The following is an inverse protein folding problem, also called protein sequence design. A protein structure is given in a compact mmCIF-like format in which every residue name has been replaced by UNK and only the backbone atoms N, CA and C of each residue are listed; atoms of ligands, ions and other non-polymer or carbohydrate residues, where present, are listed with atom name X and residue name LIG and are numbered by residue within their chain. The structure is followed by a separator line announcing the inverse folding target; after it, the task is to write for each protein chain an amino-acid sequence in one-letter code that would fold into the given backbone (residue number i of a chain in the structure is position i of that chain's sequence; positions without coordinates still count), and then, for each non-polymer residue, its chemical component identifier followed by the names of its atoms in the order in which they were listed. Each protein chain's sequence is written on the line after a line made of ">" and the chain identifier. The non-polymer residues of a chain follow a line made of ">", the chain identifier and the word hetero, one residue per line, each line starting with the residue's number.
data_IF_596341370323
#
_entry.id   IF_596341370323
#
_cell.length_a   1.000
_cell.length_b   1.000
_cell.length_c   1.000
_cell.angle_alpha   90.00
_cell.angle_beta   90.00
_cell.angle_gamma   90.00
#
_symmetry.space_group_name_H-M   'P 1'
#
loop_
_entity.id
_entity.type
_entity.pdbx_description
1 polymer ?
#
# COMPACT_ATOMS: atom_id res chain seq x y z
N UNK A 1 -3.85 -14.54 -12.38
CA UNK A 1 -3.12 -15.94 -12.21
C UNK A 1 -2.65 -15.73 -13.54
N UNK A 2 -1.49 -16.45 -13.79
CA UNK A 2 -0.65 -16.60 -15.10
C UNK A 2 -0.71 -18.23 -14.79
N UNK A 3 -1.72 -18.88 -15.66
CA UNK A 3 -1.17 -20.12 -15.51
C UNK A 3 0.33 -20.46 -16.45
N UNK A 4 1.31 -21.21 -16.39
CA UNK A 4 2.13 -21.52 -17.10
C UNK A 4 2.15 -22.47 -18.26
N UNK A 5 0.89 -22.83 -18.57
CA UNK A 5 0.07 -23.37 -19.43
C UNK A 5 -1.01 -22.98 -20.03
N UNK A 6 -1.71 -22.95 -19.48
CA UNK A 6 -3.00 -21.76 -19.55
C UNK A 6 -3.17 -20.67 -19.73
N UNK A 7 -2.22 -19.61 -19.19
CA UNK A 7 -2.17 -18.50 -19.37
C UNK A 7 -2.66 -17.79 -20.85
N UNK A 8 -3.35 -16.69 -20.99
CA UNK A 8 -3.13 -15.80 -21.95
C UNK A 8 -1.93 -16.03 -22.94
N UNK A 9 -0.88 -15.39 -22.15
CA UNK A 9 0.58 -15.31 -22.62
C UNK A 9 1.02 -16.58 -23.34
N UNK A 10 0.84 -17.87 -22.33
CA UNK A 10 1.03 -19.00 -22.53
C UNK A 10 0.54 -19.70 -23.58
N UNK A 11 -1.04 -19.35 -23.83
CA UNK A 11 -1.65 -19.96 -25.40
C UNK A 11 -1.10 -19.19 -26.20
N UNK A 12 -0.95 -17.84 -26.36
CA UNK A 12 -0.58 -17.18 -27.57
C UNK A 12 1.21 -17.53 -28.10
N UNK A 13 1.99 -17.59 -26.86
CA UNK A 13 3.06 -18.19 -26.99
C UNK A 13 3.05 -19.43 -27.92
N UNK A 14 2.39 -20.58 -27.84
CA UNK A 14 1.84 -21.59 -27.84
C UNK A 14 1.59 -21.68 -29.37
N UNK A 15 0.64 -20.79 -30.02
CA UNK A 15 0.14 -20.81 -30.95
C UNK A 15 0.88 -20.02 -31.90
N UNK A 16 1.85 -19.02 -31.64
CA UNK A 16 2.85 -18.14 -32.64
C UNK A 16 4.24 -20.05 -32.45
N UNK A 17 4.20 -20.40 -32.01
CA UNK A 17 5.32 -21.90 -31.93
C UNK A 17 4.74 -22.78 -32.85
N UNK A 18 3.84 -22.97 -33.19
CA UNK A 18 2.98 -23.45 -33.69
C UNK A 18 2.79 -23.35 -35.06
N UNK A 19 2.81 -21.89 -36.22
CA UNK A 19 3.05 -21.14 -37.15
C UNK A 19 4.25 -21.15 -37.52
N UNK A 20 5.03 -20.62 -36.58
CA UNK A 20 6.62 -20.41 -37.10
C UNK A 20 7.65 -21.00 -35.72
N UNK A 21 8.52 -22.23 -35.97
CA UNK A 21 9.47 -22.38 -35.14
C UNK A 21 10.32 -22.15 -34.02
N UNK A 22 10.45 -21.19 -35.07
CA UNK A 22 11.79 -19.57 -35.00
C UNK A 22 11.13 -17.81 -34.05
N UNK A 23 10.17 -18.25 -33.87
CA UNK A 23 9.45 -16.71 -33.77
C UNK A 23 9.23 -17.12 -31.65
N UNK A 24 9.60 -16.38 -31.19
CA UNK A 24 9.25 -16.04 -30.00
C UNK A 24 8.81 -14.79 -29.41
N UNK A 25 8.31 -14.76 -28.95
CA UNK A 25 7.40 -13.82 -27.83
C UNK A 25 8.03 -13.18 -27.00
N UNK A 26 8.54 -11.58 -26.97
CA UNK A 26 8.20 -11.94 -25.08
C UNK A 26 7.05 -10.72 -24.94
N UNK A 27 6.83 -11.76 -23.53
CA UNK A 27 6.00 -11.38 -22.53
C UNK A 27 6.35 -10.09 -21.80
N UNK A 28 6.26 -9.10 -22.06
CA UNK A 28 6.53 -8.25 -20.93
C UNK A 28 5.39 -7.68 -20.22
N UNK A 29 5.65 -8.47 -18.95
CA UNK A 29 4.36 -8.55 -17.89
C UNK A 29 4.72 -7.48 -17.35
N UNK A 30 2.61 -6.53 -17.55
CA UNK A 30 3.39 -5.22 -16.82
C UNK A 30 3.40 -5.44 -15.14
N UNK A 31 4.47 -4.55 -14.71
CA UNK A 31 4.61 -4.40 -13.62
C UNK A 31 3.64 -3.85 -12.24
N UNK A 32 2.69 -3.56 -12.63
CA UNK A 32 1.12 -3.51 -12.30
C UNK A 32 0.43 -4.48 -11.65
N UNK A 33 1.03 -5.54 -12.86
CA UNK A 33 0.17 -6.88 -12.42
C UNK A 33 1.01 -7.76 -11.26
N UNK A 34 2.98 -8.02 -11.66
CA UNK A 34 3.41 -8.11 -10.93
C UNK A 34 3.57 -7.56 -9.43
N UNK A 35 3.54 -6.10 -9.36
CA UNK A 35 3.46 -5.95 -7.69
C UNK A 35 2.29 -6.41 -6.91
N UNK A 36 0.90 -6.49 -8.35
CA UNK A 36 -0.17 -6.71 -7.67
C UNK A 36 -0.07 -8.40 -7.33
N UNK A 37 0.28 -9.19 -7.80
CA UNK A 37 0.66 -10.66 -7.50
C UNK A 37 1.52 -10.59 -6.65
N UNK A 38 2.74 -9.57 -6.31
CA UNK A 38 3.43 -9.99 -5.25
C UNK A 38 2.84 -9.71 -4.30
N UNK A 39 1.88 -8.37 -3.79
CA UNK A 39 1.20 -8.47 -2.75
C UNK A 39 0.12 -8.89 -1.95
N UNK A 40 -0.29 -9.97 -3.01
CA UNK A 40 -1.05 -11.39 -2.99
C UNK A 40 0.02 -12.58 -2.31
N UNK A 41 0.61 -12.83 -3.00
CA UNK A 41 1.45 -13.58 -2.10
C UNK A 41 2.17 -13.49 -0.80
N UNK A 42 2.75 -11.96 -0.64
CA UNK A 42 3.41 -11.84 0.89
C UNK A 42 2.32 -11.43 2.04
N UNK A 43 1.07 -11.69 1.26
CA UNK A 43 -0.30 -11.88 2.54
C UNK A 43 0.02 -10.64 3.37
N UNK A 44 0.46 -9.25 3.12
CA UNK A 44 0.52 -8.39 4.30
C UNK A 44 -1.04 -7.62 4.58
N UNK A 45 -1.89 -8.47 4.19
CA UNK A 45 -3.56 -7.98 4.54
C UNK A 45 -3.68 -7.39 5.53
N UNK A 46 -3.24 -7.87 6.71
CA UNK A 46 -3.21 -7.39 8.32
C UNK A 46 -2.92 -6.06 8.40
N UNK A 47 -1.21 -6.08 7.96
CA UNK A 47 -0.58 -4.97 7.93
C UNK A 47 -1.49 -3.60 7.56
N UNK A 48 -1.60 -4.25 5.76
CA UNK A 48 -1.87 -2.56 5.22
C UNK A 48 -3.55 -2.10 6.03
N UNK A 49 -4.23 -3.01 6.60
CA UNK A 49 -5.78 -2.84 7.03
C UNK A 49 -5.18 -2.01 8.15
N UNK A 50 -4.39 -1.80 8.88
CA UNK A 50 -3.74 -1.31 9.86
C UNK A 50 -3.19 0.13 9.65
N UNK A 51 -2.56 0.03 8.46
CA UNK A 51 -2.01 1.38 7.98
C UNK A 51 -3.45 2.15 6.94
N UNK A 52 -4.49 1.46 6.25
CA UNK A 52 -5.40 2.24 5.27
C UNK A 52 -6.18 2.56 6.35
N UNK A 53 -6.35 1.79 7.94
CA UNK A 53 -7.51 2.27 8.20
C UNK A 53 -6.96 4.13 9.54
N UNK A 54 -5.68 3.74 9.47
CA UNK A 54 -4.89 4.99 10.09
C UNK A 54 -5.12 6.40 9.12
N UNK A 55 -4.42 5.80 8.04
CA UNK A 55 -4.59 6.97 7.04
C UNK A 55 -5.62 7.64 6.63
N UNK A 56 -6.94 6.88 6.67
CA UNK A 56 -8.40 7.01 6.06
C UNK A 56 -8.96 7.87 7.32
N UNK A 57 -8.80 7.46 8.56
CA UNK A 57 -8.85 8.70 9.76
C UNK A 57 -7.98 9.87 9.95
N UNK A 58 -7.07 9.99 9.45
CA UNK A 58 -6.35 11.21 8.71
C UNK A 58 -7.01 12.19 8.04
N UNK A 59 -7.28 11.55 6.65
CA UNK A 59 -7.82 11.80 5.66
C UNK A 59 -9.33 12.26 5.27
N UNK A 60 -10.27 11.57 6.18
CA UNK A 60 -11.51 11.42 5.93
C UNK A 60 -12.41 12.47 6.69
N UNK A 61 -11.50 13.59 7.82
CA UNK A 61 -11.95 14.46 7.94
C UNK A 61 -11.10 15.62 8.33
N UNK A 62 -11.76 16.62 7.14
CA UNK A 62 -10.91 17.75 6.65
C UNK A 62 -9.64 19.16 7.68
N UNK A 63 -10.58 18.48 9.09
CA UNK A 63 -10.29 19.82 9.85
C UNK A 63 -8.58 18.92 10.46
N UNK A 64 -9.04 17.33 11.11
CA UNK A 64 -8.04 16.21 11.08
C UNK A 64 -6.43 16.49 10.32
N UNK A 65 -7.06 16.54 8.90
CA UNK A 65 -5.80 16.36 8.16
C UNK A 65 -4.93 17.78 8.02
N UNK A 66 -5.55 18.96 7.98
CA UNK A 66 -4.90 19.97 7.93
C UNK A 66 -4.02 19.91 8.98
N UNK A 67 -4.81 19.89 10.04
CA UNK A 67 -4.06 19.62 11.38
C UNK A 67 -2.39 18.71 11.00
N UNK A 68 -2.93 17.57 10.53
CA UNK A 68 -1.40 16.66 10.20
C UNK A 68 -0.89 17.49 9.51
N UNK A 69 -1.18 17.92 8.11
CA UNK A 69 -0.17 19.01 7.80
C UNK A 69 0.58 20.01 7.82
N UNK A 70 -0.22 20.63 8.65
CA UNK A 70 0.74 21.49 9.42
C UNK A 70 1.79 20.64 10.74
N UNK A 71 1.04 19.98 11.35
CA UNK A 71 2.44 19.20 12.40
C UNK A 71 3.60 18.89 11.18
N UNK A 72 3.06 18.23 10.47
CA UNK A 72 4.47 17.90 9.42
C UNK A 72 4.97 18.71 8.99
N UNK A 73 4.87 19.97 8.58
CA UNK A 73 5.58 21.39 8.44
C UNK A 73 6.42 21.81 9.35
N UNK A 74 5.56 21.83 10.59
CA UNK A 74 6.13 22.17 11.87
C UNK A 74 7.85 21.82 12.01
N UNK A 75 7.82 20.31 11.91
CA UNK A 75 8.28 19.65 12.61
C UNK A 75 9.84 19.38 10.82
N UNK A 76 9.48 20.05 10.12
CA UNK A 76 9.87 19.84 8.44
C UNK A 76 10.31 18.26 8.20
N UNK A 77 9.33 17.91 8.16
CA UNK A 77 9.32 16.27 7.64
C UNK A 77 9.51 16.32 6.03
N UNK A 78 9.98 14.93 5.80
CA UNK A 78 10.12 15.14 4.33
C UNK A 78 9.28 14.73 3.33
N UNK A 79 8.08 14.25 3.77
CA UNK A 79 6.64 14.16 3.65
C UNK A 79 5.67 15.24 4.01
N UNK A 80 4.66 16.20 3.68
CA UNK A 80 4.14 16.90 4.00
C UNK A 80 3.10 16.40 4.20
N UNK A 81 2.01 15.20 3.92
CA UNK A 81 1.10 14.10 3.68
C UNK A 81 1.36 12.75 3.68
N UNK A 82 -0.21 11.99 3.92
CA UNK A 82 -0.44 10.76 3.27
C UNK A 82 -1.36 10.43 2.63
N UNK A 83 -0.69 10.24 1.22
CA UNK A 83 -2.02 9.39 -0.47
C UNK A 83 -3.28 8.92 0.50
N UNK A 84 -4.21 9.41 -0.09
CA UNK A 84 -5.55 8.91 0.36
C UNK A 84 -5.60 7.69 -0.53
N UNK A 85 -6.41 6.38 0.04
CA UNK A 85 -6.64 5.94 -0.42
C UNK A 85 -7.80 5.55 -1.03
N UNK A 86 -7.86 4.96 -2.65
CA UNK A 86 -9.07 4.85 -3.48
C UNK A 86 -8.81 3.25 -3.47
N UNK A 87 -10.35 2.41 -3.42
CA UNK A 87 -9.94 0.99 -3.51
C UNK A 87 -9.99 0.64 -5.51
N UNK A 88 -10.10 1.27 -5.76
CA UNK A 88 -9.99 1.22 -7.81
C UNK A 88 -8.58 0.96 -8.21
N UNK A 89 -7.20 1.24 -7.52
CA UNK A 89 -5.72 1.92 -7.54
C UNK A 89 -5.21 0.99 -6.38
N UNK A 90 -4.70 -0.33 -6.52
CA UNK A 90 -4.29 -1.39 -5.63
C UNK A 90 -2.70 -0.86 -5.55
N UNK A 91 -2.04 -0.07 -6.76
CA UNK A 91 -1.22 0.89 -6.92
C UNK A 91 -0.81 1.80 -6.03
N UNK A 92 -1.64 2.23 -5.73
CA UNK A 92 -2.18 3.32 -4.09
C UNK A 92 -1.47 2.51 -3.20
N UNK A 93 -1.50 1.31 -3.09
CA UNK A 93 -1.12 0.72 -1.24
C UNK A 93 0.25 0.64 -1.32
N UNK A 94 1.06 -0.02 -2.07
CA UNK A 94 2.57 0.17 -1.33
C UNK A 94 2.76 1.74 -1.69
N UNK A 95 2.58 2.70 -1.88
CA UNK A 95 2.75 3.93 -1.92
C UNK A 95 2.23 4.62 -0.67
N UNK A 96 1.37 4.31 -0.31
CA UNK A 96 0.79 4.61 1.14
C UNK A 96 1.51 3.95 2.49
N UNK A 97 2.03 2.80 2.06
CA UNK A 97 3.15 1.93 2.96
C UNK A 97 4.02 2.60 3.21
N UNK A 98 4.92 3.03 1.73
CA UNK A 98 6.06 3.36 2.02
C UNK A 98 6.03 4.95 2.98
N UNK A 99 5.19 5.78 2.28
CA UNK A 99 4.80 7.09 3.21
C UNK A 99 4.40 7.09 4.39
N UNK A 100 3.43 5.94 4.96
CA UNK A 100 3.60 5.82 6.18
C UNK A 100 4.62 5.37 7.00
N UNK A 101 5.27 4.58 6.80
CA UNK A 101 6.63 4.55 7.25
C UNK A 101 7.43 5.18 7.46
N UNK A 102 7.88 5.85 6.29
CA UNK A 102 8.71 7.47 6.70
C UNK A 102 7.90 8.63 7.60
N UNK A 103 6.95 8.56 7.58
CA UNK A 103 6.27 9.25 8.49
C UNK A 103 5.28 8.41 9.95
N UNK A 104 5.62 7.35 9.92
CA UNK A 104 5.59 6.43 11.50
C UNK A 104 6.03 6.93 12.52
N UNK A 105 6.98 7.66 12.83
CA UNK A 105 7.02 8.05 14.27
C UNK A 105 6.67 9.56 14.56
N UNK A 106 5.76 10.51 13.11
CA UNK A 106 5.28 11.11 13.43
C UNK A 106 3.51 11.09 13.21
N UNK A 107 2.91 10.27 12.62
CA UNK A 107 1.76 9.87 12.50
C UNK A 107 1.23 8.58 14.27
N UNK A 108 2.62 8.47 15.04
CA UNK A 108 2.12 7.72 16.37
C UNK A 108 2.51 9.02 17.29
N UNK A 109 2.77 9.65 16.87
CA UNK A 109 2.34 11.06 18.22
C UNK A 109 1.33 12.06 17.71
N UNK A 110 1.00 12.56 16.77
CA UNK A 110 -0.12 12.83 16.23
C UNK A 110 -1.53 12.19 16.13
N UNK A 111 -1.08 10.83 16.25
CA UNK A 111 -2.70 9.81 16.69
C UNK A 111 -2.73 9.81 18.34
N UNK A 112 -1.43 9.86 18.92
CA UNK A 112 -1.49 9.89 20.57
C UNK A 112 -2.20 10.75 21.28
N UNK A 113 -2.19 12.59 20.27
CA UNK A 113 -1.99 13.40 20.44
C UNK A 113 -3.63 14.11 20.30
N UNK A 114 -4.31 13.77 18.70
CA UNK A 114 -5.18 13.98 18.31
C UNK A 114 -6.09 13.33 17.87
N UNK A 115 -6.31 11.75 18.29
CA UNK A 115 -6.64 10.72 17.95
C UNK A 115 -7.09 9.52 18.79
N UNK A 116 -7.24 10.07 20.10
CA UNK A 116 -7.29 8.91 21.12
C UNK A 116 -8.76 7.71 20.89
N UNK A 117 -9.49 7.92 20.00
CA UNK A 117 -10.46 7.31 19.48
C UNK A 117 -10.05 5.71 19.00
N UNK A 118 -8.95 5.96 17.87
CA UNK A 118 -8.25 5.18 17.50
C UNK A 118 -7.23 3.82 18.61
N UNK A 119 -7.45 4.26 19.52
CA UNK A 119 -6.83 3.25 20.33
C UNK A 119 -7.83 2.68 21.52
N UNK A 120 -8.98 3.01 20.96
CA UNK A 120 -10.56 2.19 21.92
C UNK A 120 -11.15 1.10 21.05
N UNK A 121 -11.36 1.54 19.88
CA UNK A 121 -11.78 0.74 19.25
C UNK A 121 -11.47 -0.46 18.39
N UNK A 122 -10.35 -0.62 18.14
CA UNK A 122 -8.70 -1.97 18.33
C UNK A 122 -7.66 -2.02 18.76
N UNK A 123 -7.70 -1.30 20.07
CA UNK A 123 -6.22 -0.39 20.51
C UNK A 123 -5.25 -1.07 20.25
N UNK A 124 -5.19 -2.37 20.93
CA UNK A 124 -3.82 -3.31 20.49
C UNK A 124 -3.44 -3.74 19.55
N UNK A 125 -3.95 -3.68 18.25
CA UNK A 125 -3.18 -3.90 16.60
C UNK A 125 -2.79 -2.64 16.17
N UNK A 126 -2.91 -1.40 16.65
CA UNK A 126 -2.53 -0.02 16.24
C UNK A 126 -1.28 0.27 16.75
N UNK A 127 -1.31 0.02 18.14
CA UNK A 127 -0.35 0.54 19.37
C UNK A 127 1.04 -0.60 18.97
N UNK A 128 0.70 -1.52 18.91
CA UNK A 128 1.83 -2.62 18.31
C UNK A 128 2.26 -2.48 17.13
N UNK A 129 1.89 -2.07 16.27
CA UNK A 129 2.27 -1.55 14.83
C UNK A 129 3.44 -0.49 15.51
N UNK A 130 3.21 0.25 15.65
CA UNK A 130 3.91 1.56 16.10
C UNK A 130 5.26 0.90 17.60
N UNK A 131 4.98 0.28 18.13
CA UNK A 131 6.42 -0.36 18.48
C UNK A 131 7.39 -1.02 17.91
N UNK A 132 8.62 -0.70 17.83
CA UNK A 132 10.26 -0.64 17.18
C UNK A 132 9.84 -2.47 17.49
N UNK A 133 10.15 -3.05 16.28
CA UNK A 133 11.21 -4.45 16.94
C UNK A 133 12.44 -4.12 17.52
N UNK A 134 12.89 -4.48 18.42
CA UNK A 134 14.29 -4.29 19.33
C UNK A 134 14.91 -4.85 18.60
#
# INVERSE_FOLDING_TARGET
>A
MMGKENGCVALIKKDVRNENADQDILGVLCIVHQEALCGKIMNLTHVMDVVLKCVNEIRSKGLKHRQFQAFLEEIDAEFKDVPYHAEVRWLSRGRILERFLSLRKYIKTFVNDKMPELKTKNGKQVSSFFSDPE
#
